data_IF_862794354045
#
_entry.id   IF_862794354045
#
_cell.length_a   1.000
_cell.length_b   1.000
_cell.length_c   1.000
_cell.angle_alpha   90.00
_cell.angle_beta   90.00
_cell.angle_gamma   90.00
#
_symmetry.space_group_name_H-M   'P 1'
#
loop_
_entity.id
_entity.type
_entity.pdbx_description
1 polymer ?
#
# COMPACT_ATOMS: atom_id res chain seq x y z
N UNK A 1 -1.65 -7.58 8.30
CA UNK A 1 -0.83 -8.81 8.61
C UNK A 1 -1.31 -10.12 9.68
N UNK A 2 -0.74 -9.48 11.21
CA UNK A 2 -1.53 -10.08 12.15
C UNK A 2 -2.92 -10.96 12.50
N UNK A 3 -3.68 -9.98 12.18
CA UNK A 3 -5.39 -10.13 12.56
C UNK A 3 -5.17 -11.51 11.05
N UNK A 4 -5.02 -11.18 9.65
CA UNK A 4 -4.51 -12.32 8.59
C UNK A 4 -3.87 -13.69 9.15
N UNK A 5 -3.34 -13.61 9.58
CA UNK A 5 -2.55 -14.77 10.43
C UNK A 5 -2.93 -15.60 11.59
N UNK A 6 -4.01 -14.56 12.32
CA UNK A 6 -4.69 -15.03 13.17
C UNK A 6 -5.74 -15.80 13.34
N UNK A 7 -6.55 -15.41 12.18
CA UNK A 7 -7.78 -15.22 11.45
C UNK A 7 -7.26 -17.31 10.74
N UNK A 8 -5.84 -16.97 10.32
CA UNK A 8 -6.14 -18.93 9.69
C UNK A 8 -5.74 -19.49 10.40
N UNK A 9 -5.40 -19.14 11.89
CA UNK A 9 -4.85 -20.31 12.93
C UNK A 9 -6.05 -21.45 12.98
N UNK A 10 -7.13 -21.43 13.02
CA UNK A 10 -8.57 -21.95 13.57
C UNK A 10 -8.73 -23.22 11.91
N UNK A 11 -8.25 -22.71 10.73
CA UNK A 11 -7.93 -23.31 9.73
C UNK A 11 -7.17 -24.18 9.98
N UNK A 12 -6.08 -24.54 10.38
CA UNK A 12 -4.62 -24.66 10.38
C UNK A 12 -4.99 -25.84 11.39
N UNK A 13 -5.51 -25.40 12.80
CA UNK A 13 -5.69 -26.25 13.98
C UNK A 13 -6.21 -27.34 13.36
N UNK A 14 -7.52 -27.35 12.45
CA UNK A 14 -8.49 -28.24 11.51
C UNK A 14 -7.71 -29.09 10.64
N UNK A 15 -6.88 -28.88 10.41
CA UNK A 15 -6.12 -29.46 9.94
C UNK A 15 -6.43 -29.09 7.77
N UNK A 16 -6.78 -27.59 7.86
CA UNK A 16 -6.58 -27.31 6.19
C UNK A 16 -5.90 -26.58 6.08
N UNK A 17 -5.61 -26.09 4.87
CA UNK A 17 -4.69 -25.25 4.38
C UNK A 17 -5.30 -24.05 4.14
N UNK A 18 -4.15 -22.82 4.16
CA UNK A 18 -4.30 -21.83 4.32
C UNK A 18 -3.64 -21.00 2.88
N UNK A 19 -3.99 -20.07 2.59
CA UNK A 19 -3.32 -18.86 1.68
C UNK A 19 -2.66 -17.35 2.08
N UNK A 20 -2.04 -16.72 1.40
CA UNK A 20 -1.55 -15.34 2.00
C UNK A 20 -0.91 -14.83 0.29
N UNK A 21 -1.45 -13.94 -0.11
CA UNK A 21 -1.45 -13.80 -1.39
C UNK A 21 -1.09 -11.83 -1.08
N UNK A 22 -0.02 -11.91 -1.88
CA UNK A 22 0.71 -10.21 -1.62
C UNK A 22 1.01 -10.06 -3.15
N UNK A 23 0.89 -9.03 -3.17
CA UNK A 23 0.90 -7.77 -4.91
C UNK A 23 2.21 -8.12 -5.37
N UNK A 24 3.65 -8.03 -4.05
CA UNK A 24 5.07 -8.58 -4.82
C UNK A 24 5.54 -9.51 -3.96
N UNK A 25 6.68 -9.55 -4.20
CA UNK A 25 7.39 -10.38 -3.86
C UNK A 25 7.98 -10.19 -2.55
N UNK A 26 8.40 -8.92 -2.84
CA UNK A 26 9.34 -7.97 -1.19
C UNK A 26 8.34 -7.99 -0.47
N UNK A 27 6.85 -7.78 -0.60
CA UNK A 27 6.02 -8.06 0.46
C UNK A 27 5.62 -9.17 0.88
N UNK A 28 5.60 -10.28 0.24
CA UNK A 28 5.38 -11.75 0.41
C UNK A 28 6.44 -12.01 0.99
N UNK A 29 7.66 -11.97 0.86
CA UNK A 29 9.19 -11.99 1.49
C UNK A 29 8.50 -11.45 2.90
N UNK A 30 8.39 -10.25 3.52
CA UNK A 30 8.05 -9.73 4.59
C UNK A 30 7.34 -9.97 5.29
N UNK A 31 6.52 -10.61 4.80
CA UNK A 31 5.10 -11.37 5.23
C UNK A 31 5.57 -12.98 5.83
N UNK A 32 6.70 -13.95 5.02
CA UNK A 32 7.32 -14.76 5.19
C UNK A 32 8.02 -14.66 6.44
N UNK A 33 8.85 -13.46 6.65
CA UNK A 33 9.80 -13.04 7.74
C UNK A 33 8.39 -12.94 8.79
N UNK A 34 7.49 -12.06 8.95
CA UNK A 34 6.79 -11.74 9.88
C UNK A 34 6.18 -13.08 10.40
N UNK A 35 5.70 -14.62 9.53
CA UNK A 35 4.95 -15.21 9.86
C UNK A 35 5.94 -16.17 10.48
N UNK A 36 7.26 -16.45 9.70
CA UNK A 36 7.98 -17.36 10.59
C UNK A 36 8.28 -16.95 11.37
N UNK A 37 8.12 -15.47 12.48
CA UNK A 37 8.89 -15.35 13.68
C UNK A 37 7.33 -15.31 14.74
N UNK A 38 6.01 -15.54 14.19
CA UNK A 38 4.96 -15.80 14.30
C UNK A 38 5.07 -17.18 15.52
N UNK A 39 5.20 -17.60 14.31
CA UNK A 39 4.60 -18.98 14.66
C UNK A 39 6.11 -20.14 14.19
N UNK A 40 7.11 -19.34 14.92
CA UNK A 40 7.95 -20.30 15.85
C UNK A 40 7.40 -20.69 16.95
N UNK A 41 7.86 -22.45 16.91
CA UNK A 41 7.67 -23.35 18.06
C UNK A 41 6.14 -23.98 17.74
N UNK A 42 5.11 -23.54 16.77
CA UNK A 42 4.00 -23.84 16.96
C UNK A 42 3.96 -24.85 16.04
N UNK A 43 4.93 -25.14 15.48
CA UNK A 43 4.37 -26.66 14.23
C UNK A 43 4.08 -26.54 12.78
N UNK A 44 3.49 -25.19 12.64
CA UNK A 44 2.94 -24.73 11.68
C UNK A 44 4.00 -24.69 10.31
N UNK A 45 3.41 -25.20 9.59
CA UNK A 45 4.41 -25.56 8.10
C UNK A 45 4.20 -24.63 7.16
N UNK A 46 4.87 -23.73 7.36
CA UNK A 46 4.98 -22.58 5.96
C UNK A 46 5.87 -22.49 5.00
N UNK A 47 5.55 -22.12 3.78
CA UNK A 47 5.85 -22.16 2.78
C UNK A 47 5.74 -20.99 1.61
N UNK A 48 6.72 -21.19 1.17
CA UNK A 48 6.79 -19.53 0.37
C UNK A 48 7.00 -20.13 -1.05
N UNK A 49 5.87 -19.08 -2.13
CA UNK A 49 5.56 -19.45 -3.53
C UNK A 49 5.89 -17.90 -3.84
N UNK A 50 6.99 -17.93 -5.25
CA UNK A 50 6.96 -16.93 -6.08
C UNK A 50 6.96 -17.41 -7.33
N UNK A 51 7.11 -16.25 -8.21
CA UNK A 51 7.47 -16.27 -9.92
C UNK A 51 8.89 -16.64 -9.96
N UNK A 52 9.72 -16.23 -9.34
CA UNK A 52 10.80 -16.57 -9.33
C UNK A 52 11.07 -17.73 -8.96
N UNK A 53 10.59 -18.95 -8.38
CA UNK A 53 10.80 -20.16 -8.05
C UNK A 53 10.46 -21.09 -9.39
N UNK A 54 11.46 -21.65 -9.53
CA UNK A 54 11.58 -22.39 -10.64
C UNK A 54 11.99 -23.59 -10.40
N UNK A 55 12.13 -24.72 -11.48
CA UNK A 55 12.34 -25.86 -11.36
C UNK A 55 12.41 -26.91 -10.42
N UNK A 56 12.98 -27.82 -10.06
CA UNK A 56 12.64 -29.09 -9.37
C UNK A 56 12.43 -28.19 -7.77
N UNK A 57 13.21 -27.04 -7.61
CA UNK A 57 12.32 -26.86 -6.18
C UNK A 57 10.80 -26.50 -5.94
N UNK A 58 10.07 -25.65 -7.40
CA UNK A 58 9.21 -25.65 -7.31
C UNK A 58 7.98 -26.91 -7.37
N UNK A 59 9.27 -27.72 -8.11
CA UNK A 59 7.31 -29.19 -8.62
C UNK A 59 7.66 -29.60 -6.89
N UNK A 60 8.87 -30.24 -6.00
CA UNK A 60 8.61 -30.63 -4.74
C UNK A 60 7.95 -29.78 -3.99
N UNK A 61 7.57 -28.47 -3.76
CA UNK A 61 7.11 -27.40 -3.19
C UNK A 61 5.29 -27.56 -3.67
N UNK A 62 4.95 -28.07 -4.60
CA UNK A 62 3.54 -27.88 -5.65
C UNK A 62 3.42 -29.76 -4.94
N UNK A 63 4.17 -30.09 -5.49
CA UNK A 63 3.80 -32.24 -5.03
C UNK A 63 3.46 -32.10 -3.09
N UNK A 64 4.00 -30.99 -2.36
CA UNK A 64 4.01 -31.19 -0.94
C UNK A 64 2.63 -30.33 -0.76
N UNK A 65 2.64 -29.21 -1.36
CA UNK A 65 1.09 -28.75 -1.87
C UNK A 65 -0.22 -29.42 -1.76
N UNK A 66 -0.13 -30.23 -2.72
CA UNK A 66 -0.95 -31.47 -3.16
C UNK A 66 -1.48 -32.38 -2.20
N UNK A 67 -0.57 -32.42 -1.40
CA UNK A 67 -0.32 -33.90 -0.19
C UNK A 67 -0.83 -33.40 0.67
N UNK A 68 -0.74 -31.95 1.22
CA UNK A 68 -1.55 -31.23 2.06
C UNK A 68 0.17 -31.32 3.77
N UNK A 69 0.67 -30.97 3.21
CA UNK A 69 2.08 -30.92 3.71
C UNK A 69 2.61 -29.74 3.93
N UNK A 70 1.99 -28.86 3.88
CA UNK A 70 1.65 -27.33 3.88
C UNK A 70 0.46 -26.59 4.29
N UNK A 71 0.68 -25.89 5.69
CA UNK A 71 -0.34 -25.84 6.49
C UNK A 71 -0.83 -24.03 6.24
N UNK A 72 0.20 -23.62 5.71
CA UNK A 72 0.35 -22.13 5.14
C UNK A 72 1.45 -21.58 4.14
N UNK A 73 0.76 -21.40 2.80
CA UNK A 73 1.27 -20.98 1.71
C UNK A 73 1.27 -19.56 1.50
N UNK A 74 2.22 -18.88 1.57
CA UNK A 74 2.63 -16.85 1.45
C UNK A 74 3.16 -17.04 0.24
N UNK A 75 2.37 -16.41 -0.66
CA UNK A 75 2.90 -16.33 -2.09
C UNK A 75 2.50 -14.78 -3.04
N UNK A 76 2.73 -14.49 -4.32
CA UNK A 76 2.68 -13.94 -5.19
C UNK A 76 1.10 -14.35 -5.91
N UNK A 77 0.74 -13.38 -6.92
CA UNK A 77 -0.08 -13.94 -8.03
C UNK A 77 0.51 -15.39 -8.38
N UNK A 78 1.85 -15.59 -8.44
CA UNK A 78 1.73 -17.58 -8.55
C UNK A 78 1.58 -18.44 -8.05
N UNK A 79 0.44 -18.38 -7.12
CA UNK A 79 -0.48 -19.02 -6.09
C UNK A 79 -1.75 -19.06 -7.26
N UNK A 80 -2.15 -18.32 -7.61
CA UNK A 80 -3.43 -18.26 -8.56
C UNK A 80 -3.17 -19.12 -9.96
N UNK A 81 -1.73 -19.51 -10.34
CA UNK A 81 -1.46 -20.47 -11.24
C UNK A 81 -2.25 -21.47 -11.45
N UNK A 82 -2.66 -21.86 -12.80
CA UNK A 82 -3.56 -23.29 -12.46
C UNK A 82 -3.22 -24.14 -12.61
N UNK A 83 -1.24 -24.84 -12.30
CA UNK A 83 -0.78 -25.74 -11.70
C UNK A 83 -0.64 -25.75 -10.55
N UNK A 84 -1.11 -24.66 -9.48
CA UNK A 84 -0.89 -24.50 -8.07
C UNK A 84 -2.45 -25.60 -7.42
N UNK A 85 -1.92 -26.72 -6.73
CA UNK A 85 -3.32 -27.24 -6.35
C UNK A 85 -2.96 -27.60 -4.90
N UNK A 86 -3.53 -27.48 -4.25
CA UNK A 86 -4.26 -27.45 -2.92
C UNK A 86 -4.98 -28.75 -3.06
N UNK A 87 -4.94 -29.50 -1.62
CA UNK A 87 -5.46 -30.49 -1.16
C UNK A 87 -6.91 -30.09 -0.45
N UNK A 88 -6.56 -29.53 0.54
CA UNK A 88 -7.82 -28.17 1.34
C UNK A 88 -7.64 -26.71 1.56
N UNK A 89 -7.91 -26.16 0.25
CA UNK A 89 -7.91 -24.63 1.07
C UNK A 89 -9.22 -24.26 1.56
N UNK A 90 -9.24 -23.86 2.19
CA UNK A 90 -10.32 -23.12 3.21
C UNK A 90 -10.49 -22.09 3.33
N UNK A 91 -8.95 -21.16 3.63
CA UNK A 91 -9.28 -19.97 4.16
C UNK A 91 -7.75 -18.78 3.23
N UNK A 92 -8.39 -17.80 2.75
CA UNK A 92 -7.80 -17.35 1.63
C UNK A 92 -7.24 -15.76 2.29
N UNK A 93 -6.40 -14.99 3.01
CA UNK A 93 -6.06 -13.83 2.85
C UNK A 93 -4.90 -13.18 1.41
N UNK A 94 -6.10 -11.47 1.15
CA UNK A 94 -5.27 -11.50 0.29
C UNK A 94 -5.21 -9.47 0.75
N UNK A 95 -3.41 -9.32 0.69
CA UNK A 95 -3.25 -8.01 0.75
C UNK A 95 -3.11 -6.99 -0.49
N UNK A 96 -3.51 -6.04 -0.11
CA UNK A 96 -3.47 -4.77 -1.07
C UNK A 96 -4.55 -4.41 -2.21
N UNK A 97 -5.82 -5.19 -1.77
CA UNK A 97 -6.81 -5.70 -2.75
C UNK A 97 -7.09 -5.02 -3.79
N UNK A 98 -6.60 -3.75 -3.62
CA UNK A 98 -6.71 -3.11 -4.97
C UNK A 98 -6.16 -3.50 -6.34
N UNK A 99 -4.83 -3.93 -5.80
CA UNK A 99 -3.89 -4.84 -6.94
C UNK A 99 -4.54 -5.99 -7.45
N UNK A 100 -5.39 -6.31 -7.14
CA UNK A 100 -5.44 -7.60 -7.53
C UNK A 100 -7.11 -7.72 -8.20
N UNK A 101 -7.12 -7.92 -9.82
CA UNK A 101 -8.47 -7.85 -10.55
C UNK A 101 -9.21 -8.92 -10.06
N UNK A 102 -10.50 -8.84 -10.64
CA UNK A 102 -11.68 -9.88 -10.80
C UNK A 102 -11.24 -10.75 -10.85
N UNK A 103 -10.62 -11.03 -12.07
CA UNK A 103 -10.41 -12.43 -12.77
C UNK A 103 -9.41 -13.37 -11.48
N UNK A 104 -8.29 -12.37 -10.91
CA UNK A 104 -7.17 -13.31 -10.22
C UNK A 104 -8.47 -13.37 -8.53
N UNK A 105 -9.12 -13.05 -7.93
CA UNK A 105 -10.53 -13.88 -7.28
C UNK A 105 -11.06 -14.67 -7.38
N UNK A 106 -11.42 -14.61 -8.96
CA UNK A 106 -12.21 -16.20 -9.13
C UNK A 106 -10.93 -17.05 -9.36
N UNK A 107 -10.07 -16.82 -9.32
CA UNK A 107 -8.90 -17.98 -10.16
C UNK A 107 -8.57 -18.50 -8.10
N UNK A 108 -8.69 -17.52 -7.28
CA UNK A 108 -8.49 -17.70 -5.93
C UNK A 108 -9.74 -19.01 -5.35
N UNK A 109 -11.09 -18.43 -5.65
CA UNK A 109 -12.29 -19.25 -4.90
C UNK A 109 -12.11 -20.96 -6.03
N UNK A 110 -11.71 -20.91 -7.31
CA UNK A 110 -11.56 -21.49 -7.73
C UNK A 110 -10.55 -22.82 -7.27
N UNK A 111 -9.85 -22.35 -6.48
CA UNK A 111 -8.72 -23.53 -5.74
C UNK A 111 -9.30 -24.48 -4.56
N UNK A 112 -10.96 -24.25 -4.19
CA UNK A 112 -11.20 -25.05 -3.19
C UNK A 112 -12.83 -24.94 -3.34
N UNK A 113 -13.54 -25.44 -2.24
CA UNK A 113 -14.73 -25.51 -2.70
C UNK A 113 -15.77 -24.35 -2.45
N UNK A 114 -15.53 -24.05 -1.04
CA UNK A 114 -15.83 -23.08 -0.15
C UNK A 114 -14.93 -21.99 0.53
N UNK A 115 -14.15 -21.36 -0.15
CA UNK A 115 -12.64 -21.02 0.49
C UNK A 115 -13.62 -19.59 1.43
N UNK A 116 -13.31 -19.39 2.78
CA UNK A 116 -13.67 -18.21 3.25
C UNK A 116 -12.44 -16.99 3.20
N UNK A 117 -13.01 -16.04 3.10
CA UNK A 117 -11.38 -15.11 1.96
C UNK A 117 -11.21 -13.68 3.63
N UNK A 118 -10.32 -12.98 3.94
CA UNK A 118 -10.21 -11.68 4.25
C UNK A 118 -9.31 -10.71 3.05
N UNK A 119 -10.10 -9.77 2.79
CA UNK A 119 -9.06 -8.83 2.61
C UNK A 119 -9.14 -7.74 3.06
N UNK A 120 -7.66 -7.15 2.79
CA UNK A 120 -6.73 -6.28 3.28
C UNK A 120 -6.32 -4.99 2.38
N UNK A 121 -6.27 -3.51 2.92
CA UNK A 121 -6.11 -2.67 2.41
C UNK A 121 -5.91 -1.65 3.55
N UNK A 122 -4.77 -1.20 2.91
CA UNK A 122 -3.95 0.26 3.54
C UNK A 122 -4.79 1.12 3.34
N UNK A 123 -5.40 1.46 1.79
CA UNK A 123 -6.65 2.65 2.02
C UNK A 123 -7.85 2.58 2.37
N UNK A 124 -7.90 3.58 3.29
CA UNK A 124 -9.26 3.36 4.14
C UNK A 124 -10.54 3.75 3.27
N UNK A 125 -11.48 3.03 2.99
CA UNK A 125 -12.73 3.01 2.26
C UNK A 125 -13.46 4.21 2.77
N UNK A 126 -14.15 4.96 2.04
CA UNK A 126 -14.78 6.01 2.69
C UNK A 126 -16.18 5.49 3.13
N UNK A 127 -16.61 5.97 3.88
CA UNK A 127 -18.13 5.14 4.93
C UNK A 127 -19.38 5.23 3.61
N UNK A 128 -19.20 6.27 3.02
CA UNK A 128 -20.20 6.60 2.52
C UNK A 128 -20.30 5.21 1.07
N UNK A 129 -18.82 4.71 0.72
CA UNK A 129 -18.54 4.27 -0.47
C UNK A 129 -18.87 2.40 0.13
N UNK A 130 -18.76 2.19 1.38
CA UNK A 130 -18.78 1.13 1.97
C UNK A 130 -20.08 0.85 2.12
N UNK A 131 -21.07 1.83 2.64
CA UNK A 131 -22.38 1.69 2.48
C UNK A 131 -23.23 1.57 0.76
N UNK A 132 -22.96 2.00 0.23
CA UNK A 132 -23.42 1.59 -1.32
C UNK A 132 -22.93 0.61 -1.81
N UNK A 133 -21.44 0.58 -1.99
CA UNK A 133 -21.18 -0.77 -2.80
C UNK A 133 -20.52 -1.93 -2.46
N UNK A 134 -20.11 -2.09 -1.05
CA UNK A 134 -19.66 -3.33 -0.32
C UNK A 134 -21.28 -3.85 0.39
N UNK A 135 -21.99 -3.81 0.31
CA UNK A 135 -23.26 -4.53 1.32
C UNK A 135 -23.00 -6.09 1.59
N UNK A 136 -22.75 -6.54 0.56
CA UNK A 136 -22.56 -8.30 0.78
C UNK A 136 -21.43 -8.19 1.72
N UNK A 137 -20.29 -7.71 1.67
CA UNK A 137 -18.95 -8.04 2.98
C UNK A 137 -18.88 -7.38 4.13
N UNK A 138 -18.71 -8.09 4.86
CA UNK A 138 -18.37 -7.62 6.37
C UNK A 138 -17.15 -6.64 6.54
N UNK A 139 -17.52 -5.70 7.15
CA UNK A 139 -15.65 -4.24 6.86
C UNK A 139 -16.00 -4.49 8.25
N UNK A 140 -14.84 -4.22 8.52
CA UNK A 140 -14.05 -4.59 9.77
C UNK A 140 -12.86 -3.07 9.99
N UNK A 141 -12.64 -2.24 10.69
CA UNK A 141 -11.90 -1.40 10.28
C UNK A 141 -10.96 -1.07 11.61
N UNK A 142 -9.69 -1.14 11.65
CA UNK A 142 -9.03 -0.63 12.48
C UNK A 142 -8.28 0.49 12.37
N UNK A 143 -8.80 1.55 13.73
CA UNK A 143 -9.07 3.03 13.85
C UNK A 143 -7.17 3.26 14.59
N UNK A 144 -7.00 2.66 15.50
CA UNK A 144 -5.83 2.45 16.44
C UNK A 144 -4.59 2.37 15.84
N UNK A 145 -3.68 3.40 16.29
CA UNK A 145 -2.14 2.73 15.84
C UNK A 145 -1.49 1.94 17.12
N UNK A 146 -0.82 0.80 16.09
CA UNK A 146 0.06 0.00 17.17
C UNK A 146 0.46 1.27 18.30
N UNK A 147 0.91 0.74 19.51
CA UNK A 147 1.48 1.35 20.79
C UNK A 147 2.49 1.86 20.55
N UNK A 148 3.43 3.21 20.87
CA UNK A 148 4.62 3.96 20.32
C UNK A 148 4.65 4.39 19.43
N UNK A 149 3.64 4.36 18.08
CA UNK A 149 3.72 5.22 16.73
C UNK A 149 2.85 6.47 16.97
N UNK A 150 4.11 7.60 16.79
CA UNK A 150 3.83 9.03 16.58
C UNK A 150 2.76 9.54 15.58
N UNK A 151 2.35 10.64 15.57
CA UNK A 151 1.42 11.21 14.45
C UNK A 151 2.34 11.48 13.67
N UNK A 152 2.30 11.10 12.10
CA UNK A 152 3.27 12.47 11.23
C UNK A 152 3.23 13.58 11.25
N UNK A 153 4.40 14.39 11.40
CA UNK A 153 4.09 16.17 11.27
C UNK A 153 4.21 16.45 10.01
N UNK A 154 3.12 17.65 9.44
CA UNK A 154 2.94 17.56 7.99
C UNK A 154 3.14 19.07 7.82
N UNK A 155 4.24 19.63 7.09
CA UNK A 155 4.56 20.58 6.36
C UNK A 155 3.79 20.87 5.70
N UNK A 156 3.36 22.64 5.01
CA UNK A 156 3.26 22.89 3.36
C UNK A 156 4.65 23.37 3.42
N UNK A 157 5.35 23.80 2.28
CA UNK A 157 6.33 24.37 1.46
C UNK A 157 5.95 24.66 0.29
N UNK A 158 6.20 26.32 0.33
CA UNK A 158 6.73 26.84 -0.92
C UNK A 158 7.83 26.66 -1.75
N UNK A 159 7.40 26.66 -2.93
CA UNK A 159 8.67 25.92 -3.99
C UNK A 159 9.46 27.58 -3.97
N UNK A 160 10.88 27.42 -3.92
CA UNK A 160 11.73 27.89 -3.47
C UNK A 160 12.28 28.54 -2.34
N UNK A 161 11.86 27.58 -1.05
CA UNK A 161 12.13 27.58 0.47
C UNK A 161 12.64 26.17 0.80
N UNK A 162 13.33 25.49 0.04
CA UNK A 162 13.49 24.15 0.04
C UNK A 162 15.00 24.04 0.89
N UNK A 163 15.67 25.17 1.25
CA UNK A 163 16.80 25.25 1.66
C UNK A 163 16.75 24.67 3.55
N UNK A 164 15.52 24.98 3.47
CA UNK A 164 14.82 24.83 5.37
C UNK A 164 14.33 23.30 5.73
N UNK A 165 14.15 22.77 4.70
CA UNK A 165 13.88 20.93 4.13
C UNK A 165 15.18 20.49 3.80
N UNK A 166 15.94 21.08 3.51
CA UNK A 166 17.27 19.90 2.86
C UNK A 166 18.25 20.04 4.45
N UNK A 167 18.04 21.46 5.10
CA UNK A 167 18.49 21.31 6.50
C UNK A 167 17.78 20.82 7.53
N UNK A 168 16.84 20.54 7.47
CA UNK A 168 15.90 19.84 8.27
C UNK A 168 16.19 18.29 8.03
N UNK A 169 16.05 17.80 6.51
CA UNK A 169 16.72 16.22 6.25
C UNK A 169 18.19 16.08 6.68
N UNK A 170 19.09 16.97 6.38
CA UNK A 170 20.33 16.64 7.00
C UNK A 170 20.64 15.94 8.66
N UNK A 171 19.66 17.05 9.28
CA UNK A 171 19.62 16.82 10.83
C UNK A 171 19.24 14.81 10.93
N UNK A 172 18.24 15.14 10.14
CA UNK A 172 17.56 13.81 10.67
C UNK A 172 18.82 12.57 10.12
N UNK A 173 19.37 12.75 8.65
CA UNK A 173 20.37 11.81 8.11
C UNK A 173 21.63 11.63 9.26
N UNK A 174 22.17 12.94 9.88
CA UNK A 174 22.90 12.82 11.19
C UNK A 174 22.54 11.87 12.04
N UNK A 175 21.38 11.47 12.47
CA UNK A 175 21.10 10.87 13.08
C UNK A 175 20.63 9.43 12.80
N UNK A 176 21.28 9.28 11.84
CA UNK A 176 21.39 7.51 11.39
C UNK A 176 19.75 7.18 10.44
N UNK A 177 19.20 8.40 10.19
CA UNK A 177 17.83 8.07 9.91
C UNK A 177 18.11 7.97 8.15
N UNK A 178 16.35 8.08 7.64
CA UNK A 178 16.61 7.97 6.23
C UNK A 178 15.72 8.76 5.65
N UNK A 179 16.10 8.93 4.67
CA UNK A 179 14.38 10.23 3.95
C UNK A 179 14.34 9.95 2.41
N UNK A 180 12.89 9.80 1.89
CA UNK A 180 11.91 9.94 0.79
C UNK A 180 12.45 10.80 0.08
N UNK A 181 12.27 11.07 -1.27
CA UNK A 181 12.21 12.57 -1.81
C UNK A 181 10.98 12.11 -3.14
N UNK A 182 9.59 12.31 -3.29
CA UNK A 182 9.04 11.99 -4.44
C UNK A 182 8.67 12.89 -5.30
N UNK A 183 8.42 12.49 -6.77
CA UNK A 183 8.26 13.12 -7.80
C UNK A 183 7.44 13.05 -8.42
N UNK A 184 6.45 13.78 -8.93
CA UNK A 184 5.28 13.06 -9.54
C UNK A 184 5.53 12.33 -11.47
N UNK A 185 5.10 11.60 -11.21
CA UNK A 185 4.60 11.32 -13.02
C UNK A 185 3.62 12.16 -13.38
N UNK A 186 3.92 13.04 -14.53
CA UNK A 186 2.57 13.21 -15.47
C UNK A 186 2.50 12.69 -16.62
N UNK A 187 1.66 12.64 -17.10
CA UNK A 187 0.95 11.88 -18.22
C UNK A 187 1.74 12.22 -19.48
N UNK A 188 1.35 14.09 -19.48
CA UNK A 188 1.61 14.79 -21.11
C UNK A 188 2.97 14.13 -21.52
N UNK A 189 4.25 13.87 -20.59
CA UNK A 189 5.78 13.41 -21.23
C UNK A 189 6.41 12.73 -20.08
N UNK A 190 6.19 11.52 -20.06
CA UNK A 190 7.04 10.82 -18.78
C UNK A 190 8.17 10.88 -19.06
N UNK A 191 8.75 10.89 -20.40
CA UNK A 191 10.71 11.30 -20.43
C UNK A 191 10.83 12.59 -19.85
N UNK A 192 10.01 13.51 -19.64
CA UNK A 192 10.43 15.12 -19.29
C UNK A 192 10.87 15.03 -17.57
N UNK A 193 9.46 14.09 -17.14
CA UNK A 193 9.52 13.77 -15.69
C UNK A 193 10.59 13.02 -14.95
N UNK A 194 11.22 12.09 -15.71
CA UNK A 194 12.25 11.00 -15.63
C UNK A 194 13.58 11.76 -15.73
N UNK A 195 13.55 12.82 -16.40
CA UNK A 195 14.67 14.07 -16.46
C UNK A 195 15.12 14.75 -15.48
N UNK A 196 13.55 15.34 -14.74
CA UNK A 196 13.75 16.00 -13.75
C UNK A 196 13.95 14.96 -12.65
N UNK A 197 13.27 13.81 -12.72
CA UNK A 197 14.28 13.45 -11.08
C UNK A 197 15.38 12.64 -11.28
N UNK A 198 15.98 12.00 -12.52
CA UNK A 198 17.31 12.26 -12.45
C UNK A 198 18.17 13.18 -12.37
N UNK A 199 17.75 14.60 -13.07
CA UNK A 199 18.55 15.74 -12.81
C UNK A 199 18.51 16.21 -11.03
N UNK A 200 17.42 16.08 -10.65
CA UNK A 200 17.40 16.30 -9.29
C UNK A 200 17.75 15.18 -8.04
N UNK A 201 17.93 14.07 -8.81
CA UNK A 201 19.37 12.97 -8.35
C UNK A 201 20.39 13.11 -8.34
N UNK A 202 20.88 14.05 -9.56
CA UNK A 202 22.37 14.45 -9.44
C UNK A 202 22.46 15.28 -8.91
N UNK A 203 21.84 16.89 -8.39
CA UNK A 203 21.35 17.65 -7.53
C UNK A 203 21.71 17.40 -6.04
N UNK A 204 20.77 16.75 -5.82
CA UNK A 204 20.42 15.93 -4.26
C UNK A 204 21.95 15.16 -3.99
N UNK A 205 22.45 14.35 -4.91
CA UNK A 205 24.00 13.35 -4.54
C UNK A 205 24.85 14.16 -4.36
N UNK A 206 25.10 15.14 -5.47
CA UNK A 206 26.41 15.76 -5.59
C UNK A 206 26.85 17.52 -4.78
N UNK A 207 25.37 18.34 -5.11
CA UNK A 207 25.36 19.42 -4.35
C UNK A 207 24.83 19.64 -3.19
N UNK A 208 23.73 19.22 -2.78
CA UNK A 208 22.60 19.05 -1.32
C UNK A 208 23.39 18.27 -0.54
N UNK A 209 23.59 17.09 -1.06
CA UNK A 209 23.83 15.50 0.41
C UNK A 209 25.00 14.86 -0.24
N UNK A 210 26.20 15.46 -0.45
CA UNK A 210 27.70 14.24 -0.71
C UNK A 210 27.94 13.23 -0.32
N UNK A 211 27.60 14.09 1.21
CA UNK A 211 28.29 12.95 2.12
C UNK A 211 27.16 11.62 2.53
N UNK A 212 26.03 11.71 1.55
CA UNK A 212 25.08 10.68 1.44
C UNK A 212 24.90 9.58 0.39
N UNK A 213 24.31 8.62 0.64
CA UNK A 213 24.54 7.72 -0.27
C UNK A 213 22.57 7.99 -0.92
N UNK A 214 22.85 8.24 -2.22
CA UNK A 214 21.07 8.71 -3.22
C UNK A 214 21.20 7.43 -3.99
N UNK A 215 19.73 6.69 -4.04
CA UNK A 215 19.56 6.05 -5.00
C UNK A 215 17.83 7.14 -5.62
N UNK A 216 18.00 6.54 -7.07
CA UNK A 216 16.72 7.07 -7.88
C UNK A 216 16.09 5.70 -8.23
N UNK A 217 14.73 5.47 -7.94
CA UNK A 217 13.97 4.70 -8.67
C UNK A 217 13.26 4.80 -9.19
N UNK A 218 12.57 4.51 -10.52
CA UNK A 218 11.49 5.05 -11.73
C UNK A 218 10.96 4.12 -12.03
N UNK A 219 9.04 4.01 -12.70
CA UNK A 219 8.71 2.78 -13.58
C UNK A 219 9.40 1.97 -14.29
N UNK A 220 9.99 3.08 -15.04
CA UNK A 220 11.14 2.24 -16.34
C UNK A 220 12.33 1.23 -15.55
N UNK A 221 12.45 1.57 -14.45
CA UNK A 221 13.43 0.13 -14.13
C UNK A 221 13.19 -1.12 -13.89
N UNK A 222 13.76 -1.95 -14.53
CA UNK A 222 13.66 -3.26 -14.56
C UNK A 222 13.55 -3.48 -12.96
N UNK A 223 12.21 -4.73 -12.51
CA UNK A 223 11.92 -4.57 -11.18
C UNK A 223 13.36 -5.16 -10.33
N UNK A 224 13.52 -6.13 -10.78
CA UNK A 224 15.20 -6.68 -9.95
C UNK A 224 16.27 -5.09 -9.72
N UNK A 225 16.29 -4.35 -10.46
CA UNK A 225 17.01 -3.28 -9.79
C UNK A 225 16.37 -2.42 -9.19
N UNK A 226 14.80 -2.41 -8.82
CA UNK A 226 14.29 -1.70 -8.01
C UNK A 226 14.10 -2.56 -6.72
N UNK A 227 13.79 -3.85 -6.65
CA UNK A 227 13.92 -4.42 -5.54
C UNK A 227 15.71 -4.15 -4.90
N UNK A 228 16.43 -4.41 -5.56
CA UNK A 228 17.76 -4.11 -5.46
C UNK A 228 18.10 -2.86 -4.31
N UNK A 229 17.32 -2.14 -4.70
CA UNK A 229 17.88 -0.60 -4.50
C UNK A 229 16.64 0.06 -3.28
N UNK A 230 15.52 -1.20 -3.20
CA UNK A 230 14.89 -1.03 -2.04
C UNK A 230 15.30 -2.13 -0.95
N UNK A 231 16.42 -2.54 -1.13
CA UNK A 231 16.33 -3.93 -0.48
C UNK A 231 17.70 -3.19 0.30
N UNK A 232 18.84 -2.48 -0.50
CA UNK A 232 19.87 -1.29 0.32
C UNK A 232 19.41 -0.33 0.44
N UNK A 233 18.03 -0.09 0.54
CA UNK A 233 17.59 1.03 1.18
C UNK A 233 16.99 0.64 2.67
N UNK A 234 16.14 -0.10 2.28
CA UNK A 234 15.72 -1.30 3.72
C UNK A 234 16.72 -1.50 4.98
N UNK A 235 17.86 -1.82 4.52
CA UNK A 235 19.23 -2.38 5.12
C UNK A 235 19.94 -0.92 5.95
N UNK A 236 19.60 0.51 4.76
CA UNK A 236 20.49 1.67 5.53
C UNK A 236 21.86 1.37 4.70
N UNK A 237 22.14 0.78 3.75
CA UNK A 237 22.94 1.52 2.76
C UNK A 237 22.82 2.82 2.30
N UNK A 238 21.65 2.47 1.47
CA UNK A 238 21.12 4.04 1.09
C UNK A 238 20.33 4.83 2.05
N UNK A 239 20.54 6.05 2.35
CA UNK A 239 20.09 7.30 3.28
C UNK A 239 18.98 7.61 2.12
N UNK A 240 18.82 8.22 1.18
CA UNK A 240 18.00 9.16 0.30
C UNK A 240 17.67 7.87 -0.24
N UNK A 241 16.05 7.94 -0.38
CA UNK A 241 15.91 7.29 -2.16
C UNK A 241 14.92 8.47 -2.65
N UNK A 242 15.11 9.04 -3.89
CA UNK A 242 14.73 9.68 -4.48
C UNK A 242 13.82 8.74 -5.87
N UNK A 243 12.50 9.04 -6.05
CA UNK A 243 11.21 8.00 -6.63
C UNK A 243 10.33 9.00 -7.66
N UNK A 244 9.93 8.84 -8.61
CA UNK A 244 9.04 8.62 -9.29
C UNK A 244 7.59 8.37 -8.70
N UNK A 245 7.62 7.10 -8.63
CA UNK A 245 6.39 6.17 -7.82
C UNK A 245 6.77 5.38 -6.93
N UNK A 246 6.51 5.88 -5.56
CA UNK A 246 6.92 5.30 -4.29
C UNK A 246 6.05 4.23 -3.96
N UNK A 247 4.94 4.28 -4.61
CA UNK A 247 3.22 3.46 -4.05
C UNK A 247 3.66 2.31 -4.11
N UNK A 248 4.51 1.48 -5.41
CA UNK A 248 4.58 0.22 -5.98
C UNK A 248 5.28 -0.39 -5.19
N UNK A 249 6.26 -0.29 -3.97
CA UNK A 249 7.70 -1.45 -3.40
C UNK A 249 6.91 -1.59 -2.11
N UNK A 250 6.17 -1.24 -1.30
CA UNK A 250 5.66 -1.90 -0.31
C UNK A 250 6.30 -1.66 0.72
N UNK A 251 7.37 -1.72 0.85
CA UNK A 251 8.95 -2.05 1.71
C UNK A 251 8.13 -1.20 2.99
N UNK A 252 8.08 -1.98 4.22
CA UNK A 252 8.38 -1.10 5.65
C UNK A 252 9.92 -0.70 6.03
N UNK A 253 10.03 0.59 6.48
CA UNK A 253 11.49 1.42 6.45
C UNK A 253 11.28 1.62 7.55
N UNK A 254 11.77 1.13 8.90
CA UNK A 254 11.32 1.69 10.21
C UNK A 254 12.34 3.11 10.27
N UNK A 255 13.62 3.24 9.85
CA UNK A 255 14.42 4.32 9.91
C UNK A 255 14.31 5.26 9.11
N UNK A 256 13.48 4.85 8.17
CA UNK A 256 12.50 6.20 7.21
C UNK A 256 11.59 7.04 8.25
N UNK A 257 12.46 8.54 8.62
CA UNK A 257 11.51 9.44 9.11
C UNK A 257 11.03 10.70 8.37
N UNK A 258 12.03 11.09 6.82
CA UNK A 258 11.44 11.95 6.62
C UNK A 258 10.73 11.70 5.03
N UNK A 259 9.69 12.36 4.76
CA UNK A 259 8.88 12.11 3.23
C UNK A 259 9.02 13.55 2.96
N UNK A 260 9.83 14.00 1.51
CA UNK A 260 9.47 15.09 0.65
C UNK A 260 8.83 14.49 -0.12
N UNK A 261 8.20 15.55 -0.52
CA UNK A 261 6.57 15.46 -1.90
C UNK A 261 7.21 16.45 -1.99
N UNK A 262 7.55 16.73 -3.82
CA UNK A 262 7.69 17.84 -4.31
C UNK A 262 6.53 17.75 -5.41
N UNK A 263 6.19 18.93 -5.71
CA UNK A 263 5.06 19.07 -6.26
C UNK A 263 3.78 18.86 -6.06
N UNK A 264 3.55 19.01 -4.80
CA UNK A 264 2.59 18.24 -3.99
C UNK A 264 1.12 18.05 -4.77
N UNK A 265 1.15 19.03 -5.18
CA UNK A 265 -0.71 19.68 -5.75
C UNK A 265 -0.69 18.76 -6.71
N UNK A 266 0.09 18.18 -7.50
CA UNK A 266 -0.01 17.33 -8.96
C UNK A 266 -0.76 15.74 -8.12
N UNK A 267 -0.33 15.56 -6.91
CA UNK A 267 -1.02 14.35 -6.46
C UNK A 267 -2.47 14.64 -6.42
N UNK A 268 -2.97 13.04 -6.48
CA UNK A 268 -4.10 12.97 -5.48
C UNK A 268 -4.39 12.47 -4.03
N UNK A 269 -5.28 13.04 -3.21
CA UNK A 269 -5.45 13.51 -1.58
C UNK A 269 -4.78 11.74 -1.32
N UNK A 270 -5.39 10.66 -2.01
CA UNK A 270 -5.39 9.34 -1.47
C UNK A 270 -3.53 8.59 -1.79
N UNK A 271 -3.33 9.47 -2.87
CA UNK A 271 -1.57 9.10 -2.98
C UNK A 271 -1.47 10.05 -2.35
N UNK A 272 -1.34 11.40 -1.63
CA UNK A 272 -0.77 11.99 -1.07
C UNK A 272 -0.65 11.18 0.62
N UNK A 273 -1.84 10.49 1.28
CA UNK A 273 -1.99 9.85 2.15
C UNK A 273 -1.08 8.41 2.27
N UNK A 274 -0.84 7.53 1.05
CA UNK A 274 0.02 6.56 0.96
C UNK A 274 1.50 6.88 1.08
N UNK A 275 1.69 8.15 0.44
CA UNK A 275 3.42 7.95 0.51
C UNK A 275 3.33 8.57 2.00
N UNK A 276 2.87 9.72 2.39
CA UNK A 276 2.92 9.77 3.93
C UNK A 276 2.94 8.61 5.11
N UNK A 277 2.27 7.69 4.59
CA UNK A 277 1.88 6.26 5.20
C UNK A 277 3.77 5.82 4.95
N UNK A 278 4.23 5.83 4.40
CA UNK A 278 5.43 5.15 4.19
C UNK A 278 6.53 5.57 4.99
N UNK A 279 6.71 6.84 6.37
CA UNK A 279 7.32 6.92 7.11
C UNK A 279 6.29 7.14 8.76
N UNK A 280 7.13 6.99 9.65
CA UNK A 280 6.39 7.00 11.13
C UNK A 280 6.03 5.78 11.52
N UNK A 281 7.02 4.88 10.73
CA UNK A 281 6.99 2.87 11.09
C UNK A 281 7.54 2.64 11.95
N UNK A 282 8.15 3.43 12.78
CA UNK A 282 9.00 3.19 14.69
C UNK A 282 8.40 4.06 15.77
N UNK A 283 9.30 4.63 16.77
CA UNK A 283 8.87 5.03 17.40
C UNK A 283 9.36 6.45 17.15
N UNK A 284 10.27 6.98 16.34
CA UNK A 284 10.89 7.94 16.04
C UNK A 284 9.58 8.93 15.15
N UNK A 285 9.59 10.18 15.79
CA UNK A 285 8.63 10.78 14.82
C UNK A 285 9.36 11.04 13.35
N UNK A 286 8.17 10.90 12.77
CA UNK A 286 8.37 11.27 11.26
C UNK A 286 7.29 12.65 11.10
N UNK A 287 8.14 13.43 9.84
CA UNK A 287 7.99 14.51 8.64
C UNK A 287 7.17 14.31 7.68
N UNK A 288 6.50 14.88 7.21
CA UNK A 288 6.30 14.73 6.30
C UNK A 288 5.94 16.43 5.26
N UNK A 289 7.02 16.73 4.34
CA UNK A 289 7.07 17.99 3.57
C UNK A 289 6.23 18.20 2.12
N UNK A 290 5.42 18.86 2.17
CA UNK A 290 4.44 18.47 0.60
C UNK A 290 5.07 20.37 0.25
N UNK A 291 5.98 19.78 -0.71
CA UNK A 291 6.52 21.16 -1.54
C UNK A 291 5.38 21.40 -2.63
N UNK A 292 5.08 22.42 -2.91
CA UNK A 292 3.87 23.18 -4.36
C UNK A 292 4.16 24.52 -4.44
N UNK A 293 3.72 24.66 -6.17
CA UNK A 293 4.56 25.25 -7.02
C UNK A 293 3.37 26.83 -6.48
N UNK A 294 4.00 27.60 -7.24
CA UNK A 294 3.52 29.41 -7.08
C UNK A 294 2.15 29.14 -6.97
N UNK A 295 1.76 28.43 -8.52
CA UNK A 295 -0.11 28.09 -8.91
C UNK A 295 -0.75 27.59 -8.22
N UNK A 296 -1.36 27.67 -7.47
CA UNK A 296 -2.11 26.26 -7.01
C UNK A 296 -3.88 27.06 -7.21
N UNK A 297 -4.32 25.50 -7.90
CA UNK A 297 -6.13 25.44 -7.77
C UNK A 297 -6.33 25.34 -6.50
N UNK A 298 -8.11 26.06 -6.17
CA UNK A 298 -8.46 26.29 -4.92
C UNK A 298 -8.50 24.49 -4.70
N UNK A 299 -8.74 23.57 -5.55
CA UNK A 299 -8.76 21.76 -5.58
C UNK A 299 -7.45 21.65 -4.76
N UNK A 300 -6.66 22.06 -5.08
CA UNK A 300 -5.05 21.72 -4.48
C UNK A 300 -4.80 22.02 -3.59
N UNK A 301 -4.82 23.71 -3.26
CA UNK A 301 -4.84 24.11 -1.94
C UNK A 301 -5.55 23.14 -1.01
N UNK A 302 -7.10 22.97 -0.86
CA UNK A 302 -7.63 22.25 0.01
C UNK A 302 -7.26 21.07 0.19
N UNK A 303 -7.01 20.16 -0.40
CA UNK A 303 -6.23 18.90 -0.82
C UNK A 303 -4.94 18.99 0.23
N UNK A 304 -4.08 19.80 -0.34
CA UNK A 304 -2.53 20.10 0.69
C UNK A 304 -2.92 20.76 2.20
N UNK A 305 -4.07 21.45 2.29
CA UNK A 305 -5.20 21.69 3.68
C UNK A 305 -5.37 20.82 4.51
N UNK A 306 -5.97 19.68 3.36
CA UNK A 306 -6.29 18.36 4.33
C UNK A 306 -5.11 17.39 5.05
N UNK A 307 -4.05 17.58 4.48
CA UNK A 307 -3.16 16.71 4.59
C UNK A 307 -2.08 17.23 5.91
N UNK A 308 -2.24 18.69 5.86
CA UNK A 308 -2.22 18.95 7.50
C UNK A 308 -2.71 18.73 8.68
N UNK A 309 -4.14 19.20 8.22
CA UNK A 309 -4.68 19.18 9.31
C UNK A 309 -5.44 17.96 9.94
N UNK A 310 -5.35 16.69 9.58
CA UNK A 310 -5.77 15.58 9.85
C UNK A 310 -4.54 14.18 9.75
N UNK A 311 -4.60 13.40 10.55
CA UNK A 311 -3.83 11.61 10.12
C UNK A 311 -4.83 10.76 9.85
N UNK A 312 -5.81 11.38 10.00
CA UNK A 312 -6.80 10.45 10.46
C UNK A 312 -7.13 9.95 8.94
N UNK A 313 -6.69 8.71 8.06
CA UNK A 313 -7.20 7.96 6.73
C UNK A 313 -8.38 8.19 6.84
N UNK A 314 -9.41 7.95 7.30
CA UNK A 314 -10.72 7.60 7.30
C UNK A 314 -11.61 9.42 6.26
N UNK A 315 -11.08 10.16 7.38
CA UNK A 315 -11.55 11.72 7.75
C UNK A 315 -10.90 11.83 6.08
N UNK A 316 -9.52 11.99 5.57
CA UNK A 316 -8.99 12.01 4.36
C UNK A 316 -9.74 11.80 3.21
N UNK A 317 -9.89 10.05 3.07
CA UNK A 317 -11.00 9.22 2.51
C UNK A 317 -12.17 10.03 2.10
N UNK A 318 -12.98 10.73 3.15
CA UNK A 318 -14.21 10.97 3.08
C UNK A 318 -14.24 12.33 2.47
N UNK A 319 -13.18 13.30 2.44
CA UNK A 319 -12.84 14.47 1.87
C UNK A 319 -12.27 14.37 0.64
N UNK A 320 -11.73 13.60 0.38
CA UNK A 320 -11.05 13.02 -1.21
C UNK A 320 -12.26 12.80 -2.24
N UNK A 321 -13.58 11.88 -1.64
CA UNK A 321 -14.29 11.48 -2.25
C UNK A 321 -15.35 12.63 -2.53
N UNK A 322 -15.65 13.83 -1.27
CA UNK A 322 -16.28 15.20 -1.59
C UNK A 322 -15.71 15.82 -2.61
N UNK A 323 -14.55 16.24 -2.56
CA UNK A 323 -13.46 16.87 -3.91
C UNK A 323 -13.73 15.95 -4.85
N UNK A 324 -13.74 15.18 -5.28
CA UNK A 324 -13.73 14.85 -6.37
C UNK A 324 -15.07 14.63 -7.21
N UNK A 325 -16.59 14.32 -6.28
CA UNK A 325 -17.64 14.30 -6.51
C UNK A 325 -18.04 12.75 -7.30
N UNK A 326 -19.78 12.22 -7.46
CA UNK A 326 -20.02 10.47 -7.76
C UNK A 326 -19.27 10.47 -9.01
N UNK A 327 -18.93 11.28 -9.73
CA UNK A 327 -18.34 10.89 -11.34
C UNK A 327 -17.38 10.16 -11.54
N UNK A 328 -16.46 9.81 -10.30
CA UNK A 328 -15.00 9.38 -10.77
C UNK A 328 -14.70 8.37 -9.48
N UNK A 329 -15.50 7.79 -9.06
CA UNK A 329 -15.42 6.92 -8.06
C UNK A 329 -14.94 5.06 -8.48
N UNK A 330 -15.14 5.03 -10.33
CA UNK A 330 -14.95 3.93 -10.54
C UNK A 330 -13.96 4.10 -11.70
N UNK A 331 -12.88 3.58 -11.65
CA UNK A 331 -11.85 3.50 -12.57
C UNK A 331 -12.35 3.37 -14.02
N UNK A 332 -11.98 3.97 -15.06
CA UNK A 332 -12.16 4.38 -16.51
C UNK A 332 -13.25 3.21 -17.09
N UNK A 333 -12.70 1.95 -16.42
CA UNK A 333 -13.74 0.95 -17.61
C UNK A 333 -15.24 0.75 -16.37
N UNK A 334 -15.23 1.12 -15.42
CA UNK A 334 -16.67 0.94 -14.45
C UNK A 334 -17.62 2.40 -14.21
N UNK A 335 -17.26 3.52 -14.98
CA UNK A 335 -18.05 4.33 -15.03
C UNK A 335 -19.76 4.35 -15.67
N UNK A 336 -19.89 3.27 -15.90
CA UNK A 336 -21.06 2.92 -17.06
C UNK A 336 -22.51 2.61 -15.47
N UNK A 337 -21.98 2.28 -14.69
CA UNK A 337 -22.93 2.07 -13.78
C UNK A 337 -23.29 3.00 -12.47
N UNK A 338 -22.10 4.14 -12.46
CA UNK A 338 -22.18 4.97 -11.31
C UNK A 338 -23.11 6.38 -11.86
N UNK A 339 -23.66 6.41 -12.82
CA UNK A 339 -24.69 7.77 -12.93
C UNK A 339 -25.89 7.32 -12.60
N UNK A 340 -26.29 7.30 -11.01
CA UNK A 340 -27.97 7.08 -10.41
C UNK A 340 -28.40 8.45 -11.17
N UNK A 341 -30.04 8.08 -11.66
CA UNK A 341 -30.99 9.10 -12.44
C UNK A 341 -31.77 9.49 -11.38
N UNK A 342 -31.62 8.86 -10.15
CA UNK A 342 -32.89 8.60 -9.47
C UNK A 342 -32.50 8.99 -7.49
N UNK A 343 -30.88 8.79 -7.36
CA UNK A 343 -29.94 8.74 -6.40
C UNK A 343 -28.57 9.36 -5.67
N UNK A 344 -28.78 10.24 -5.26
CA UNK A 344 -27.08 10.77 -4.97
C UNK A 344 -26.85 10.12 -3.80
N UNK A 345 -26.06 9.79 -4.04
CA UNK A 345 -25.15 8.44 -2.31
C UNK A 345 -24.74 9.41 -1.99
N UNK A 346 -24.59 10.69 -1.62
CA UNK A 346 -24.06 11.58 -0.82
C UNK A 346 -25.10 12.08 0.17
N UNK A 347 -26.15 12.54 -0.74
CA UNK A 347 -27.09 13.50 -0.51
C UNK A 347 -28.09 12.17 0.35
N UNK A 348 -28.24 11.34 -0.12
CA UNK A 348 -29.07 10.28 0.51
C UNK A 348 -28.63 9.04 1.51
N UNK A 349 -27.08 9.11 1.92
CA UNK A 349 -26.56 8.30 2.73
C UNK A 349 -27.64 8.00 4.12
N UNK A 350 -28.27 9.01 4.43
CA UNK A 350 -28.78 8.68 5.90
C UNK A 350 -29.98 8.02 5.43
N UNK A 351 -30.77 8.02 4.41
CA UNK A 351 -31.45 6.82 3.92
C UNK A 351 -31.06 5.47 3.35
N UNK A 352 -30.20 5.43 2.62
CA UNK A 352 -29.50 4.50 2.49
C UNK A 352 -28.80 3.39 4.21
N UNK A 353 -28.93 4.34 4.75
CA UNK A 353 -28.52 3.91 6.37
C UNK A 353 -29.90 3.43 7.01
N UNK A 354 -31.40 4.15 6.89
CA UNK A 354 -32.47 3.80 7.20
C UNK A 354 -32.76 2.18 6.44
N UNK A 355 -32.86 2.05 4.99
CA UNK A 355 -33.11 0.98 4.17
C UNK A 355 -32.31 0.06 4.47
N UNK A 356 -31.13 -0.11 4.64
CA UNK A 356 -30.63 -1.10 5.26
C UNK A 356 -30.70 -1.76 6.59
N UNK A 357 -31.02 -0.41 7.53
CA UNK A 357 -31.30 -1.25 9.31
C UNK A 357 -32.26 -1.93 8.88
N UNK A 358 -33.42 -1.47 8.29
CA UNK A 358 -35.11 -2.31 7.78
C UNK A 358 -34.58 -3.35 7.37
N UNK A 359 -34.15 -3.53 6.30
CA UNK A 359 -33.94 -4.81 5.38
C UNK A 359 -32.78 -6.04 6.66
N UNK A 360 -31.67 -5.46 7.85
CA UNK A 360 -31.28 -6.59 8.66
C UNK A 360 -32.40 -7.09 9.38
N UNK A 361 -33.61 -6.26 9.71
CA UNK A 361 -34.71 -6.55 10.73
C UNK A 361 -35.59 -7.31 9.88
N UNK A 362 -35.61 -7.71 8.96
CA UNK A 362 -36.71 -8.30 7.85
C UNK A 362 -35.76 -9.74 8.22
#
# INVERSE_FOLDING_TARGET
TLIGFLSALPYIEAGMQTAFIAPTELLAEQHVKTASRIFEGTGVRLAFLSGKLTGKKRELLLEALAKGEIDLLIGTHAVLSSNVVFKDLEFAIIDEQQRFGVIQRSALLEKGKQIDYIMMSATPIPRSLEMAFFGELKISTVRTMPPGRKPVITYTVKEGNEEKIYTWVRKELAMGHQAYFVYPLIDESEKMNLKNASQMHEMLSKEIFPEYKCALIHSKMKEEDKERIMTDFAAGQIQILIATSVVEVGVDVKTATCMVIEHAERFGLSSLHQLRGRVGRSELQAYTFLVFSNELTDHAKERLRIMKETNDGFEIAERDLKLRGPGDIAGVDQSGFMNFRLADIFEDIDLVKRIRKDLENL
#
